data_IF_614985738374
#
_entry.id   IF_614985738374
#
_cell.length_a   1.000
_cell.length_b   1.000
_cell.length_c   1.000
_cell.angle_alpha   90.00
_cell.angle_beta   90.00
_cell.angle_gamma   90.00
#
_symmetry.space_group_name_H-M   'P 1'
#
loop_
_entity.id
_entity.type
_entity.pdbx_description
1 polymer ?
#
# COMPACT_ATOMS: atom_id res chain seq x y z
N UNK A 1 22.27 0.14 16.04
CA UNK A 1 23.12 -0.40 15.21
C UNK A 1 23.09 -1.99 14.61
N UNK A 2 22.70 -1.95 13.33
CA UNK A 2 21.84 -3.16 12.38
C UNK A 2 23.26 -3.99 12.65
N UNK A 3 23.19 -5.24 12.88
CA UNK A 3 24.09 -6.20 12.15
C UNK A 3 23.84 -6.49 11.14
N UNK A 4 24.68 -6.07 10.33
CA UNK A 4 24.78 -6.38 8.85
C UNK A 4 24.86 -7.96 8.65
N UNK A 5 24.13 -8.96 9.27
CA UNK A 5 24.44 -10.09 8.74
C UNK A 5 24.72 -10.52 7.42
N UNK A 6 25.69 -10.81 7.53
CA UNK A 6 26.21 -11.67 5.93
C UNK A 6 25.49 -12.68 5.85
N UNK A 7 24.12 -12.70 4.62
CA UNK A 7 23.96 -14.12 4.66
C UNK A 7 24.09 -14.32 3.19
N UNK A 8 24.82 -14.88 2.99
CA UNK A 8 25.19 -15.47 1.63
C UNK A 8 23.60 -15.83 1.55
N UNK A 9 23.10 -15.59 0.16
CA UNK A 9 21.99 -15.79 0.20
C UNK A 9 21.27 -17.33 0.52
N UNK A 10 20.33 -17.67 0.86
CA UNK A 10 20.00 -18.85 1.16
C UNK A 10 18.66 -19.41 -0.04
N UNK A 11 19.25 -20.60 -0.91
CA UNK A 11 18.81 -20.79 -2.18
C UNK A 11 17.39 -21.13 -1.67
N UNK A 12 16.11 -21.39 -2.30
CA UNK A 12 14.99 -21.64 -1.93
C UNK A 12 14.03 -22.61 -3.19
N UNK A 13 13.65 -23.44 -2.62
CA UNK A 13 13.21 -24.39 -3.90
C UNK A 13 11.44 -24.14 -4.41
N UNK A 14 11.22 -24.02 -5.31
CA UNK A 14 10.22 -24.24 -6.18
C UNK A 14 9.21 -25.05 -5.49
N UNK A 15 8.31 -25.28 -4.72
CA UNK A 15 7.37 -26.72 -4.90
C UNK A 15 6.58 -27.32 -5.70
N UNK A 16 6.26 -26.06 -6.87
CA UNK A 16 5.46 -26.46 -7.91
C UNK A 16 6.44 -27.12 -9.17
N UNK A 17 7.56 -26.40 -9.44
CA UNK A 17 8.44 -26.88 -10.60
C UNK A 17 10.14 -27.34 -10.15
N UNK A 18 10.30 -27.05 -8.36
CA UNK A 18 11.70 -27.37 -8.43
C UNK A 18 12.90 -26.39 -8.80
N UNK A 19 12.43 -25.24 -9.28
CA UNK A 19 13.61 -24.68 -9.34
C UNK A 19 13.98 -24.00 -8.16
N UNK A 20 15.34 -24.03 -7.95
CA UNK A 20 16.22 -23.36 -6.90
C UNK A 20 16.72 -21.82 -7.14
N UNK A 21 16.42 -21.14 -6.44
CA UNK A 21 16.92 -19.54 -6.18
C UNK A 21 17.14 -19.00 -5.01
N UNK A 22 17.87 -17.42 -5.41
CA UNK A 22 18.09 -16.80 -3.79
C UNK A 22 16.58 -15.96 -3.77
N UNK A 23 15.87 -15.84 -4.95
CA UNK A 23 15.15 -14.76 -5.42
C UNK A 23 13.26 -15.33 -5.10
N UNK A 24 13.52 -16.78 -4.40
CA UNK A 24 12.03 -17.27 -4.51
C UNK A 24 12.32 -17.57 -2.70
N UNK A 25 10.87 -16.65 -1.98
CA UNK A 25 11.02 -16.20 -0.31
C UNK A 25 10.53 -17.78 -0.01
N UNK A 26 11.47 -18.10 1.12
CA UNK A 26 11.03 -19.63 2.38
C UNK A 26 9.84 -19.25 2.90
N UNK A 27 9.09 -18.38 2.74
CA UNK A 27 7.86 -18.07 3.13
C UNK A 27 6.69 -18.13 1.93
N UNK A 28 6.82 -18.01 0.77
CA UNK A 28 5.95 -18.32 -0.19
C UNK A 28 6.29 -19.45 -0.89
N UNK A 29 7.19 -19.75 -1.04
CA UNK A 29 7.98 -21.16 -1.83
C UNK A 29 7.93 -21.14 -3.52
N UNK A 30 7.26 -20.31 -3.62
CA UNK A 30 6.57 -20.43 -5.41
C UNK A 30 7.29 -18.98 -6.37
N UNK A 31 8.20 -20.12 -7.23
CA UNK A 31 8.99 -18.60 -8.35
C UNK A 31 7.53 -17.95 -8.78
N UNK A 32 7.61 -16.90 -9.60
CA UNK A 32 7.34 -15.74 -10.30
C UNK A 32 6.38 -16.62 -11.69
N UNK A 33 7.57 -17.71 -12.66
CA UNK A 33 6.94 -18.49 -13.54
C UNK A 33 6.33 -19.16 -13.17
N UNK A 34 6.02 -19.76 -11.87
CA UNK A 34 4.95 -20.70 -11.66
C UNK A 34 3.18 -19.93 -10.94
N UNK A 35 3.47 -18.63 -10.70
CA UNK A 35 2.66 -17.86 -10.03
C UNK A 35 1.83 -17.29 -11.21
N UNK A 36 3.06 -16.53 -12.71
CA UNK A 36 2.04 -16.59 -14.11
C UNK A 36 1.79 -17.84 -14.65
N UNK A 37 2.31 -18.81 -15.05
CA UNK A 37 1.62 -20.21 -15.91
C UNK A 37 1.02 -21.32 -15.39
N UNK A 38 0.91 -21.13 -13.70
CA UNK A 38 0.33 -21.95 -12.58
C UNK A 38 -0.59 -21.85 -12.04
N UNK A 39 -1.73 -20.34 -12.00
CA UNK A 39 -1.94 -19.80 -11.11
C UNK A 39 -3.11 -20.61 -10.24
N UNK A 40 -3.59 -21.28 -10.75
CA UNK A 40 -4.61 -22.07 -9.61
C UNK A 40 -4.16 -22.69 -8.65
N UNK A 41 -2.74 -23.29 -9.05
CA UNK A 41 -2.27 -24.20 -7.60
C UNK A 41 -1.22 -22.88 -6.57
N UNK A 42 -0.80 -21.99 -7.76
CA UNK A 42 0.13 -20.85 -7.13
C UNK A 42 -0.92 -20.25 -6.05
N UNK A 43 -1.91 -19.71 -6.31
CA UNK A 43 -2.72 -19.33 -5.28
C UNK A 43 -3.06 -19.90 -4.25
N UNK A 44 -3.94 -20.94 -4.76
CA UNK A 44 -4.19 -22.23 -3.07
C UNK A 44 -3.01 -21.87 -2.14
N UNK A 45 -1.71 -22.20 -2.78
CA UNK A 45 -0.51 -22.25 -1.87
C UNK A 45 -0.31 -20.84 -1.34
N UNK A 46 -0.55 -19.74 -2.17
CA UNK A 46 -0.74 -18.52 -1.24
C UNK A 46 -1.86 -17.99 -0.39
N UNK A 47 -2.73 -18.13 -1.03
CA UNK A 47 -3.90 -17.67 0.40
C UNK A 47 -3.27 -18.47 1.58
N UNK A 48 -3.13 -20.13 1.81
CA UNK A 48 -3.16 -20.72 2.55
C UNK A 48 -1.55 -20.19 3.64
N UNK A 49 -0.72 -19.55 3.17
CA UNK A 49 0.67 -18.44 3.90
C UNK A 49 -0.17 -17.48 4.15
N UNK A 50 -1.03 -16.59 3.47
CA UNK A 50 -1.64 -15.49 4.06
C UNK A 50 -2.50 -15.76 5.17
N UNK A 51 -3.13 -16.96 5.60
CA UNK A 51 -3.94 -17.57 6.46
C UNK A 51 -2.67 -17.67 7.55
N UNK A 52 -2.14 -18.21 7.49
CA UNK A 52 -1.72 -18.76 8.64
C UNK A 52 -1.05 -17.43 9.28
N UNK A 53 0.05 -16.41 8.25
CA UNK A 53 0.54 -15.27 8.46
C UNK A 53 -1.02 -14.29 9.58
N UNK A 54 -1.77 -14.30 8.92
CA UNK A 54 -2.66 -13.48 9.29
C UNK A 54 -3.05 -14.04 10.90
N UNK A 55 -3.28 -15.25 10.81
CA UNK A 55 -3.80 -15.96 12.48
C UNK A 55 -2.87 -15.60 13.70
N UNK A 56 -1.21 -15.82 12.99
CA UNK A 56 -0.43 -14.60 14.25
C UNK A 56 -0.63 -13.48 14.73
N UNK A 57 -1.72 -12.63 13.79
CA UNK A 57 -1.82 -11.65 14.33
C UNK A 57 -3.47 -11.76 15.00
N UNK A 58 -4.16 -13.04 15.22
CA UNK A 58 -5.24 -12.77 15.59
C UNK A 58 -6.15 -12.25 14.56
N UNK A 59 -6.07 -11.91 13.35
CA UNK A 59 -6.67 -11.34 12.47
C UNK A 59 -7.46 -12.43 11.26
N UNK A 60 -8.70 -12.22 11.18
CA UNK A 60 -9.96 -13.28 9.56
C UNK A 60 -8.92 -13.50 9.13
N UNK A 61 -8.54 -14.91 8.79
CA UNK A 61 -7.79 -15.43 7.67
C UNK A 61 -8.25 -15.15 6.20
N UNK A 62 -9.26 -14.70 6.17
CA UNK A 62 -10.33 -14.61 4.83
C UNK A 62 -10.92 -13.55 5.19
N UNK A 63 -11.30 -12.69 3.96
CA UNK A 63 -12.39 -11.44 4.55
C UNK A 63 -13.88 -12.39 4.46
N UNK A 64 -14.00 -11.75 5.54
CA UNK A 64 -15.59 -12.81 6.54
C UNK A 64 -16.89 -12.46 5.30
N UNK A 65 -17.34 -13.48 5.53
CA UNK A 65 -18.60 -13.97 4.62
C UNK A 65 -19.86 -14.59 5.43
N UNK A 66 -19.68 -14.52 6.76
CA UNK A 66 -20.70 -14.69 7.91
C UNK A 66 -22.20 -14.62 7.11
N UNK A 67 -23.38 -15.57 7.37
CA UNK A 67 -24.67 -15.42 6.93
C UNK A 67 -25.56 -14.69 7.54
N UNK A 68 -25.32 -14.08 8.75
CA UNK A 68 -25.78 -13.43 9.41
C UNK A 68 -25.32 -12.08 9.73
N UNK A 69 -24.24 -11.84 8.79
CA UNK A 69 -22.99 -10.68 8.84
C UNK A 69 -23.46 -9.47 8.38
N UNK A 70 -23.22 -8.07 8.61
CA UNK A 70 -23.62 -6.97 8.25
C UNK A 70 -22.36 -6.70 7.28
N UNK A 71 -22.78 -6.20 5.58
CA UNK A 71 -22.13 -5.77 4.82
C UNK A 71 -21.22 -4.20 5.32
N UNK A 72 -19.47 -4.39 5.58
CA UNK A 72 -19.11 -3.43 5.69
C UNK A 72 -18.74 -2.32 4.43
N UNK A 73 -18.32 -2.62 2.98
CA UNK A 73 -18.28 -1.83 2.11
C UNK A 73 -17.44 -0.97 2.01
N UNK A 74 -16.41 -0.45 2.68
CA UNK A 74 -15.48 0.43 2.61
C UNK A 74 -14.32 0.03 1.97
N UNK A 75 -14.21 -1.14 1.89
CA UNK A 75 -12.78 -1.76 0.51
C UNK A 75 -13.56 -3.09 -0.27
N UNK A 76 -12.38 -3.26 -0.99
CA UNK A 76 -12.30 -4.41 -1.64
C UNK A 76 -12.53 -5.60 -1.43
N UNK A 77 -12.62 -5.93 -0.12
CA UNK A 77 -12.72 -7.03 0.80
C UNK A 77 -14.33 -7.75 1.09
N UNK A 78 -15.02 -6.10 0.99
CA UNK A 78 -16.89 -6.45 1.18
C UNK A 78 -16.88 -7.22 2.23
N UNK A 79 -16.34 -7.49 3.41
CA UNK A 79 -16.53 -8.18 4.45
C UNK A 79 -18.10 -7.95 4.89
N UNK A 80 -18.37 -9.41 4.77
CA UNK A 80 -19.55 -9.48 5.92
C UNK A 80 -19.75 -9.74 7.02
N UNK A 81 -20.01 -9.23 8.13
CA UNK A 81 -19.23 -9.49 9.71
C UNK A 81 -20.04 -9.96 10.49
N UNK A 82 -20.20 -11.15 10.89
CA UNK A 82 -20.80 -11.44 12.17
C UNK A 82 -20.85 -10.85 13.04
N UNK A 83 -21.93 -11.16 13.95
CA UNK A 83 -21.83 -9.99 15.22
C UNK A 83 -20.72 -10.26 16.37
N UNK A 84 -20.02 -9.33 17.06
CA UNK A 84 -19.06 -9.33 17.88
C UNK A 84 -17.86 -9.57 16.86
N UNK A 85 -17.84 -9.68 15.35
CA UNK A 85 -16.56 -10.32 14.93
C UNK A 85 -15.85 -8.72 14.27
N UNK A 86 -14.54 -9.15 13.94
CA UNK A 86 -13.62 -7.86 13.05
C UNK A 86 -13.81 -8.50 11.82
N UNK A 87 -13.74 -7.59 11.19
CA UNK A 87 -13.61 -7.53 8.87
C UNK A 87 -12.36 -7.71 8.98
N UNK A 88 -11.86 -8.32 8.01
CA UNK A 88 -10.12 -8.38 7.35
C UNK A 88 -9.25 -7.06 7.67
N UNK A 89 -9.26 -6.14 7.59
CA UNK A 89 -8.86 -4.99 7.88
C UNK A 89 -8.19 -4.98 10.07
N UNK A 90 -9.10 -5.57 10.52
CA UNK A 90 -8.86 -5.70 11.69
C UNK A 90 -9.67 -5.18 12.58
N UNK A 91 -9.81 -3.46 11.87
CA UNK A 91 -10.03 -1.91 12.59
C UNK A 91 -11.75 -1.67 12.54
N UNK A 92 -12.51 -2.55 11.44
CA UNK A 92 -13.47 -2.23 11.46
C UNK A 92 -14.54 -3.93 11.82
N UNK A 93 -15.46 -3.55 12.61
CA UNK A 93 -16.22 -4.68 13.62
C UNK A 93 -17.91 -4.21 13.60
N UNK A 94 -18.66 -5.75 13.83
CA UNK A 94 -19.93 -5.45 14.36
C UNK A 94 -20.07 -5.51 15.10
N UNK A 95 -20.30 -4.71 16.28
CA UNK A 95 -21.13 -4.86 17.38
C UNK A 95 -22.36 -4.44 17.86
N UNK A 96 -22.99 -5.16 18.38
CA UNK A 96 -24.48 -4.58 18.57
C UNK A 96 -24.95 -4.18 17.04
N UNK A 97 -25.11 -4.87 15.70
CA UNK A 97 -25.67 -5.00 14.90
C UNK A 97 -25.58 -3.65 13.85
N UNK A 98 -24.29 -3.38 14.14
CA UNK A 98 -23.58 -2.11 13.61
C UNK A 98 -22.15 -2.28 13.17
N UNK A 99 -21.91 -1.77 12.02
CA UNK A 99 -20.32 -1.76 11.83
C UNK A 99 -19.79 -0.60 12.31
N UNK A 100 -18.83 -0.58 13.27
CA UNK A 100 -17.87 0.68 13.67
C UNK A 100 -16.54 0.19 12.93
N UNK A 101 -15.95 1.45 13.18
CA UNK A 101 -14.54 1.53 13.45
C UNK A 101 -13.63 1.55 14.20
N UNK A 102 -12.57 1.21 14.74
CA UNK A 102 -11.49 1.59 15.93
C UNK A 102 -10.53 2.80 15.52
N UNK A 103 -10.52 3.84 15.55
CA UNK A 103 -9.70 4.53 15.05
C UNK A 103 -8.58 4.47 16.17
N UNK A 104 -7.66 3.86 15.32
CA UNK A 104 -6.34 3.30 15.45
C UNK A 104 -5.00 3.93 14.71
N UNK A 105 -4.75 4.99 15.20
CA UNK A 105 -3.23 5.85 14.65
C UNK A 105 -2.07 5.66 15.14
N UNK A 106 -0.68 5.99 14.89
CA UNK A 106 0.14 6.82 15.37
C UNK A 106 0.66 7.92 14.74
N UNK A 107 1.48 8.60 15.49
CA UNK A 107 1.13 10.11 14.21
C UNK A 107 2.16 11.02 15.64
N UNK A 108 3.39 11.29 14.07
CA UNK A 108 4.54 12.17 14.17
C UNK A 108 4.53 13.24 13.43
N UNK A 109 5.78 14.37 13.53
CA UNK A 109 6.05 15.30 12.87
C UNK A 109 7.49 15.15 12.10
N UNK A 110 7.38 15.03 11.32
CA UNK A 110 8.60 14.73 9.99
C UNK A 110 9.08 16.35 9.54
N UNK A 111 9.80 16.61 9.28
CA UNK A 111 10.81 17.82 8.89
C UNK A 111 10.30 18.09 7.37
N UNK A 112 10.03 18.98 6.42
CA UNK A 112 10.12 18.73 4.93
C UNK A 112 11.40 19.32 4.65
N UNK A 113 11.77 18.41 3.50
CA UNK A 113 11.30 17.68 2.66
C UNK A 113 10.98 16.23 3.30
N UNK A 114 10.44 15.79 3.35
CA UNK A 114 10.34 14.47 4.21
C UNK A 114 10.51 13.26 3.21
N UNK A 115 11.16 11.80 3.80
CA UNK A 115 11.34 10.51 2.84
C UNK A 115 9.67 10.24 2.37
N UNK A 116 9.28 11.10 1.68
CA UNK A 116 8.33 10.91 0.58
C UNK A 116 8.35 10.62 -0.89
N UNK A 117 8.23 9.17 -1.33
CA UNK A 117 8.16 8.83 -2.23
C UNK A 117 7.60 10.00 -3.66
N UNK A 118 6.86 11.31 -3.27
CA UNK A 118 6.59 11.91 -4.11
C UNK A 118 7.82 13.14 -3.99
N UNK A 119 8.44 13.16 -3.10
CA UNK A 119 9.22 14.58 -2.63
C UNK A 119 9.95 15.28 -4.13
N UNK A 120 10.41 14.37 -4.78
CA UNK A 120 10.71 14.71 -5.95
C UNK A 120 10.27 15.43 -7.09
N UNK A 121 9.10 15.73 -6.97
CA UNK A 121 7.72 16.34 -7.36
C UNK A 121 7.03 17.28 -6.87
N UNK A 122 7.11 16.88 -5.92
CA UNK A 122 6.04 17.67 -4.45
C UNK A 122 6.42 18.92 -4.35
N UNK A 123 5.39 19.97 -4.76
CA UNK A 123 5.73 21.46 -4.23
C UNK A 123 5.95 21.53 -2.89
N UNK A 124 4.94 20.43 -2.35
CA UNK A 124 5.34 20.74 -0.48
C UNK A 124 6.28 20.65 0.08
N UNK A 125 7.25 19.47 -1.07
CA UNK A 125 8.93 19.30 -0.62
C UNK A 125 9.91 20.70 -0.49
N UNK A 126 9.74 21.58 -1.43
CA UNK A 126 10.30 22.69 -1.37
C UNK A 126 9.56 23.81 0.02
N UNK A 127 8.87 23.66 0.76
CA UNK A 127 8.12 24.22 1.79
C UNK A 127 9.37 24.45 2.98
N UNK A 128 9.45 24.89 4.08
CA UNK A 128 10.22 24.52 5.10
C UNK A 128 8.38 24.36 6.20
N UNK A 129 8.57 23.20 6.64
CA UNK A 129 7.67 23.52 7.88
C UNK A 129 7.91 21.29 8.42
N UNK A 130 6.14 21.10 8.65
CA UNK A 130 6.44 19.71 8.98
C UNK A 130 5.50 18.93 8.00
N UNK A 131 5.48 17.51 8.05
CA UNK A 131 4.42 16.98 7.13
C UNK A 131 4.14 16.33 8.55
N UNK A 132 2.67 16.18 8.87
CA UNK A 132 2.19 15.25 10.11
C UNK A 132 1.43 13.61 9.46
N UNK A 133 2.65 13.34 9.41
CA UNK A 133 2.49 11.72 9.57
C UNK A 133 1.38 10.67 10.15
N UNK A 134 0.42 10.74 9.56
CA UNK A 134 -0.73 9.31 9.65
C UNK A 134 -0.43 8.06 9.92
N UNK A 135 -0.13 7.22 10.39
CA UNK A 135 0.47 5.81 10.57
C UNK A 135 -1.11 5.39 11.16
N UNK A 136 -2.05 4.76 9.52
CA UNK A 136 -3.11 4.08 10.24
C UNK A 136 -3.07 2.59 10.41
N UNK A 137 -3.35 1.92 12.02
CA UNK A 137 -3.40 0.76 12.07
C UNK A 137 -4.48 -0.06 11.10
N UNK A 138 -4.43 -1.28 10.82
CA UNK A 138 -5.51 -2.31 9.74
C UNK A 138 -4.89 -2.13 8.44
N UNK A 139 -5.08 -2.91 7.70
CA UNK A 139 -5.10 -2.94 5.90
C UNK A 139 -5.95 -3.79 5.84
N UNK A 140 -6.45 -3.32 4.30
CA UNK A 140 -6.84 -4.19 3.46
C UNK A 140 -6.15 -5.36 2.55
N UNK A 141 -5.05 -5.51 2.53
CA UNK A 141 -3.71 -6.15 2.27
C UNK A 141 -3.48 -6.68 3.70
N UNK A 142 -2.44 -8.20 3.06
CA UNK A 142 -1.73 -8.76 3.86
C UNK A 142 -0.39 -8.62 3.35
N UNK A 143 0.38 -7.65 2.53
CA UNK A 143 1.89 -8.01 1.99
C UNK A 143 2.77 -8.90 2.91
N UNK A 144 3.59 -10.16 2.11
CA UNK A 144 4.33 -10.41 2.82
C UNK A 144 5.61 -9.74 3.31
N UNK A 145 5.70 -8.85 2.37
CA UNK A 145 7.14 -7.92 2.78
C UNK A 145 6.73 -6.69 3.32
N UNK A 146 6.03 -6.26 3.93
CA UNK A 146 5.40 -5.27 4.65
C UNK A 146 6.20 -4.51 5.38
N UNK A 147 7.01 -3.53 5.39
CA UNK A 147 7.90 -2.59 5.66
C UNK A 147 6.67 -2.13 7.26
N UNK A 148 6.20 -1.89 7.14
CA UNK A 148 5.01 -0.84 8.13
C UNK A 148 4.20 -2.27 8.91
N UNK A 149 4.82 -3.65 8.80
CA UNK A 149 3.92 -4.58 9.69
C UNK A 149 3.03 -4.72 10.57
N UNK A 150 3.50 -3.56 11.87
CA UNK A 150 3.83 -3.46 12.87
C UNK A 150 1.78 -2.99 13.14
N UNK A 151 1.00 -2.86 11.82
CA UNK A 151 -0.04 -2.35 11.96
C UNK A 151 -1.51 -3.20 11.84
N UNK A 152 -0.33 -4.35 12.07
CA UNK A 152 -1.35 -5.73 12.02
C UNK A 152 -1.65 -6.38 13.70
N UNK A 153 -0.82 -5.04 14.91
CA UNK A 153 -0.60 -5.29 16.48
C UNK A 153 -2.27 -3.98 16.44
N UNK A 154 -3.45 -4.19 16.16
CA UNK A 154 -4.28 -3.24 16.31
C UNK A 154 -4.04 -2.29 17.44
N UNK A 155 -3.90 -3.42 18.77
CA UNK A 155 -4.17 -3.00 20.06
C UNK A 155 -3.14 -1.95 20.19
N UNK A 156 -1.77 -1.63 19.73
CA UNK A 156 -0.87 -1.05 19.86
C UNK A 156 -0.99 0.52 19.17
N UNK A 157 -2.17 0.49 18.71
CA UNK A 157 -2.39 1.93 18.05
C UNK A 157 -3.05 2.56 19.12
N UNK A 158 -2.79 4.40 19.51
CA UNK A 158 -3.16 5.13 19.99
C UNK A 158 -4.87 5.45 19.57
N UNK A 159 -6.03 5.35 20.21
CA UNK A 159 -7.12 5.99 19.62
C UNK A 159 -7.06 7.56 19.37
N UNK A 160 -7.67 8.04 18.54
CA UNK A 160 -7.69 8.95 17.59
C UNK A 160 -9.18 9.44 18.38
N UNK A 161 -9.14 10.65 17.86
CA UNK A 161 -10.81 11.29 17.77
C UNK A 161 -10.76 12.32 16.59
N UNK A 162 -11.57 13.20 16.13
CA UNK A 162 -11.34 14.42 15.17
C UNK A 162 -10.92 15.79 15.44
N UNK A 163 -10.97 15.74 16.86
CA UNK A 163 -10.77 17.32 17.77
C UNK A 163 -9.12 16.87 17.88
N UNK A 164 -8.30 15.86 18.37
CA UNK A 164 -6.96 15.94 18.80
C UNK A 164 -6.28 15.18 17.32
N UNK A 165 -6.95 15.18 16.42
CA UNK A 165 -6.58 14.82 14.95
C UNK A 165 -6.04 16.52 14.39
N UNK A 166 -7.27 17.42 13.98
CA UNK A 166 -7.24 18.66 13.84
C UNK A 166 -6.52 19.31 14.79
N UNK A 167 -6.62 19.04 16.32
CA UNK A 167 -5.71 20.34 16.86
C UNK A 167 -3.90 19.76 16.21
N UNK A 168 -3.47 18.66 15.82
CA UNK A 168 -2.18 18.34 15.45
C UNK A 168 -2.24 18.84 14.05
N UNK A 169 -3.20 18.87 13.18
CA UNK A 169 -3.08 19.08 11.74
C UNK A 169 -2.66 20.71 11.70
N UNK A 170 -2.82 21.88 12.79
CA UNK A 170 -2.69 23.35 12.87
C UNK A 170 -1.31 23.37 12.65
N UNK A 171 -0.05 22.32 13.41
CA UNK A 171 1.30 23.00 12.94
C UNK A 171 1.76 21.85 11.57
N UNK A 172 0.98 21.19 10.71
CA UNK A 172 1.56 20.64 9.65
C UNK A 172 1.68 21.43 8.36
N UNK A 173 2.22 21.79 7.04
CA UNK A 173 2.31 22.17 6.07
C UNK A 173 1.60 21.32 4.96
N UNK A 174 1.81 19.73 5.01
CA UNK A 174 1.32 18.91 4.67
C UNK A 174 0.69 17.71 5.93
N UNK A 175 -0.49 16.52 5.35
CA UNK A 175 -1.00 15.66 6.52
C UNK A 175 -0.55 14.69 5.40
N UNK A 176 0.10 13.83 5.91
CA UNK A 176 0.36 12.25 4.97
C UNK A 176 -0.70 10.93 5.76
N UNK A 177 -1.61 10.53 5.42
CA UNK A 177 -2.61 9.06 5.45
C UNK A 177 -1.57 8.28 5.29
N UNK A 178 -1.12 7.13 5.78
CA UNK A 178 -0.50 6.42 5.57
C UNK A 178 -0.38 4.66 6.50
N UNK A 179 0.82 3.92 6.33
CA UNK A 179 0.87 3.10 7.32
C UNK A 179 0.36 1.59 7.50
N UNK A 180 -0.45 0.96 7.33
CA UNK A 180 -1.11 -0.05 7.03
C UNK A 180 -2.03 0.05 5.76
N UNK A 181 -2.83 1.05 5.83
CA UNK A 181 -3.31 1.81 5.31
C UNK A 181 -4.52 2.29 5.25
N UNK A 182 -4.95 3.44 4.62
CA UNK A 182 -5.92 4.32 5.59
C UNK A 182 -6.95 3.97 5.09
N UNK A 183 -7.46 3.40 3.67
CA UNK A 183 -8.99 3.18 3.74
C UNK A 183 -10.14 2.22 4.65
N UNK A 184 -9.43 1.51 5.68
CA UNK A 184 -10.59 1.23 6.36
C UNK A 184 -11.11 2.69 7.40
N UNK A 185 -10.27 3.23 7.55
CA UNK A 185 -10.56 4.45 8.43
C UNK A 185 -10.89 5.80 7.55
N UNK A 186 -11.48 5.55 6.47
CA UNK A 186 -12.00 6.88 5.17
C UNK A 186 -13.25 7.62 5.49
N UNK A 187 -14.24 6.73 6.28
CA UNK A 187 -15.01 7.56 6.54
C UNK A 187 -14.84 8.36 7.80
N UNK A 188 -13.81 8.03 9.08
CA UNK A 188 -13.35 9.01 10.22
C UNK A 188 -12.40 9.99 9.22
N UNK A 189 -11.32 9.75 8.62
CA UNK A 189 -10.33 10.46 7.89
C UNK A 189 -11.50 11.69 7.27
N UNK A 190 -12.06 11.46 6.07
CA UNK A 190 -13.13 12.35 5.68
C UNK A 190 -13.70 13.07 6.73
N UNK A 191 -14.44 13.25 7.48
CA UNK A 191 -15.11 13.73 8.91
C UNK A 191 -13.97 14.75 8.83
N UNK A 192 -12.54 14.25 9.58
CA UNK A 192 -11.60 15.36 10.14
C UNK A 192 -11.03 16.02 8.87
N UNK A 193 -11.01 15.44 8.34
CA UNK A 193 -10.52 16.51 6.69
C UNK A 193 -11.20 17.08 6.73
N UNK A 194 -13.02 17.04 6.35
CA UNK A 194 -13.69 18.73 6.28
C UNK A 194 -13.08 19.49 7.24
N UNK A 195 -13.77 19.67 8.21
CA UNK A 195 -12.78 20.60 9.54
C UNK A 195 -11.70 20.91 9.25
N UNK A 196 -10.51 19.89 8.96
CA UNK A 196 -8.98 20.58 8.51
C UNK A 196 -8.94 21.70 7.51
N UNK A 197 -9.95 21.06 6.57
CA UNK A 197 -9.76 21.68 5.49
C UNK A 197 -10.66 23.31 5.54
N UNK A 198 -11.41 23.60 6.41
CA UNK A 198 -11.93 24.79 7.06
C UNK A 198 -10.86 25.65 8.00
N UNK A 199 -9.91 25.06 8.67
CA UNK A 199 -9.18 25.64 9.45
C UNK A 199 -8.20 25.71 9.45
N UNK A 200 -7.31 24.93 8.80
CA UNK A 200 -6.19 24.49 8.65
C UNK A 200 -5.88 24.74 7.29
N UNK A 201 -4.76 25.25 6.87
CA UNK A 201 -3.72 25.73 5.52
C UNK A 201 -2.97 24.11 5.06
N UNK A 202 -3.32 23.12 5.15
CA UNK A 202 -2.65 21.87 5.15
C UNK A 202 -2.89 21.16 4.21
N UNK A 203 -2.23 20.68 3.26
CA UNK A 203 -2.17 19.71 2.14
C UNK A 203 -2.33 18.30 2.83
N UNK A 204 -3.67 17.84 1.72
CA UNK A 204 -4.38 16.52 2.01
C UNK A 204 -3.60 15.71 1.28
N UNK A 205 -2.76 14.67 1.35
CA UNK A 205 -2.23 13.47 1.40
C UNK A 205 -2.73 11.71 1.37
N UNK A 206 -2.09 11.36 0.21
CA UNK A 206 -2.91 9.65 0.71
C UNK A 206 -1.63 9.24 0.31
N UNK A 207 -0.98 7.99 1.13
CA UNK A 207 -0.61 7.19 0.33
C UNK A 207 -1.10 5.32 1.12
N UNK A 208 -1.36 4.92 -0.40
CA UNK A 208 -2.12 4.14 0.24
C UNK A 208 -2.11 2.44 -0.92
N UNK A 209 -2.67 1.32 -0.90
CA UNK A 209 -2.85 0.36 -1.95
C UNK A 209 -4.19 0.78 -2.83
N UNK A 210 -4.97 1.84 -2.47
CA UNK A 210 -6.09 1.78 -3.33
C UNK A 210 -7.39 1.29 -3.64
N UNK A 211 -7.56 0.31 -2.42
CA UNK A 211 -8.65 -0.61 -2.55
C UNK A 211 -10.25 -0.05 -1.79
N UNK A 212 -9.93 0.86 -1.47
CA UNK A 212 -11.42 1.65 -1.14
C UNK A 212 -12.40 1.37 -1.75
N UNK A 213 -13.58 1.92 -1.19
CA UNK A 213 -14.70 2.16 -2.12
C UNK A 213 -14.75 3.21 -3.05
N UNK A 214 -15.29 3.57 -4.01
CA UNK A 214 -14.85 4.09 -5.15
C UNK A 214 -15.53 5.68 -5.01
N UNK A 215 -16.94 5.28 -4.60
CA UNK A 215 -17.43 7.02 -3.78
C UNK A 215 -16.15 7.14 -2.50
N UNK A 216 -15.79 6.49 -1.40
CA UNK A 216 -14.77 7.73 -0.55
C UNK A 216 -13.52 7.82 -1.20
N UNK A 217 -12.58 6.72 -2.16
CA UNK A 217 -11.95 7.10 -2.64
C UNK A 217 -11.75 8.67 -3.76
N UNK A 218 -12.81 8.74 -4.43
CA UNK A 218 -13.52 10.10 -4.97
C UNK A 218 -13.19 11.46 -3.95
N UNK A 219 -13.97 10.96 -3.15
CA UNK A 219 -14.40 12.14 -1.69
C UNK A 219 -12.54 12.59 -1.27
N UNK A 220 -11.95 11.36 -1.36
CA UNK A 220 -10.87 11.75 -0.43
C UNK A 220 -9.65 12.22 -1.76
N UNK A 221 -10.33 11.85 -2.77
CA UNK A 221 -9.26 12.54 -3.88
C UNK A 221 -9.92 13.80 -4.09
N UNK A 222 -10.72 14.66 -3.94
CA UNK A 222 -11.17 15.90 -3.69
C UNK A 222 -10.72 16.79 -2.69
N UNK A 223 -10.22 15.95 -1.81
CA UNK A 223 -9.39 17.12 -0.60
C UNK A 223 -8.16 17.08 -1.21
N UNK A 224 -7.56 16.04 -1.52
CA UNK A 224 -5.96 16.07 -1.92
C UNK A 224 -6.05 17.38 -3.45
N UNK A 225 -7.25 17.25 -4.41
CA UNK A 225 -6.96 18.35 -5.30
C UNK A 225 -7.57 19.98 -4.97
N UNK A 226 -8.16 19.83 -3.39
CA UNK A 226 -8.55 20.97 -3.22
C UNK A 226 -7.61 21.71 -2.42
N UNK A 227 -6.53 20.94 -1.89
CA UNK A 227 -5.56 21.36 -0.85
C UNK A 227 -4.09 21.52 -1.71
N UNK A 228 -3.84 20.81 -2.82
CA UNK A 228 -2.28 20.69 -3.38
C UNK A 228 -2.17 19.76 -2.87
N UNK A 229 -2.53 18.91 -2.47
CA UNK A 229 -2.16 17.73 -1.90
C UNK A 229 -1.72 16.65 -3.00
N UNK A 230 -1.25 14.97 -2.94
CA UNK A 230 -0.78 14.52 -3.97
C UNK A 230 -1.22 12.90 -2.92
N UNK A 231 -1.48 12.23 -3.79
CA UNK A 231 -2.54 10.71 -3.82
C UNK A 231 -1.54 9.71 -4.24
N UNK A 232 -0.96 8.89 -3.79
CA UNK A 232 -0.02 8.22 -4.00
C UNK A 232 -0.55 6.21 -4.03
N UNK A 233 -0.57 6.19 -5.30
CA UNK A 233 -1.22 4.86 -5.21
C UNK A 233 0.33 3.59 -5.50
N UNK A 234 0.13 2.91 -4.59
CA UNK A 234 1.21 1.60 -4.13
C UNK A 234 0.48 0.00 -4.88
N UNK A 235 0.85 0.35 -6.17
CA UNK A 235 0.46 -0.76 -7.73
C UNK A 235 1.90 -1.85 -7.00
N UNK A 236 1.17 -2.71 -6.14
CA UNK A 236 2.26 -3.84 -5.93
C UNK A 236 2.49 -4.67 -7.04
N UNK A 237 1.94 -5.34 -8.02
CA UNK A 237 2.06 -5.56 -9.47
C UNK A 237 0.63 -5.34 -10.32
N UNK A 238 0.92 -5.38 -11.18
CA UNK A 238 -0.27 -5.70 -12.18
C UNK A 238 -1.12 -6.66 -12.45
N UNK A 239 -0.02 -7.75 -12.94
CA UNK A 239 -0.38 -9.40 -12.85
C UNK A 239 -1.65 -9.66 -11.62
N UNK A 240 -2.77 -9.94 -11.47
CA UNK A 240 -3.56 -9.97 -11.01
C UNK A 240 -3.35 -11.49 -9.69
N UNK A 241 -2.81 -12.64 -10.55
CA UNK A 241 -2.32 -13.54 -9.39
C UNK A 241 -1.03 -13.48 -8.59
N UNK A 242 -0.22 -12.67 -9.36
CA UNK A 242 1.23 -11.91 -8.53
C UNK A 242 0.48 -10.79 -7.51
N UNK A 243 -0.05 -10.33 -7.70
CA UNK A 243 -0.52 -9.55 -6.47
C UNK A 243 -1.22 -10.21 -5.49
N UNK A 244 -2.46 -11.25 -5.25
CA UNK A 244 -2.49 -12.06 -4.67
C UNK A 244 -1.58 -12.27 -3.82
N UNK A 245 -0.56 -13.17 -4.67
CA UNK A 245 0.70 -14.21 -3.95
C UNK A 245 0.86 -13.27 -3.23
N UNK A 246 1.21 -12.28 -3.81
CA UNK A 246 2.12 -11.16 -2.70
C UNK A 246 1.35 -10.38 -1.60
N UNK A 247 0.06 -10.18 -1.77
CA UNK A 247 -0.62 -9.46 -0.43
C UNK A 247 -1.72 -9.93 -0.36
N UNK A 248 -2.57 -11.49 -0.42
CA UNK A 248 -3.37 -12.16 -0.39
C UNK A 248 -4.98 -11.78 -0.87
N UNK A 249 -4.69 -10.42 -1.53
CA UNK A 249 -5.83 -9.72 -2.22
C UNK A 249 -5.93 -9.54 -3.50
N UNK A 250 -6.81 -9.49 -4.34
CA UNK A 250 -7.09 -8.29 -5.74
C UNK A 250 -6.64 -7.01 -5.92
N UNK A 251 -5.82 -7.01 -7.14
CA UNK A 251 -5.44 -5.58 -7.35
C UNK A 251 -6.78 -5.08 -7.74
N UNK A 252 -7.73 -5.55 -8.66
CA UNK A 252 -8.67 -5.01 -9.50
C UNK A 252 -9.30 -3.56 -8.34
N UNK A 253 -9.78 -3.58 -7.80
CA UNK A 253 -10.12 -2.14 -7.61
C UNK A 253 -9.15 -0.92 -7.37
N UNK A 254 -7.78 -1.41 -7.33
CA UNK A 254 -6.58 -0.56 -7.13
C UNK A 254 -6.46 -0.30 -8.31
N UNK A 255 -6.59 -0.91 -9.39
CA UNK A 255 -6.48 -0.37 -10.85
C UNK A 255 -7.66 0.40 -11.37
N UNK A 256 -8.61 0.44 -10.57
CA UNK A 256 -10.18 0.95 -10.84
C UNK A 256 -10.10 2.33 -10.74
N UNK A 257 -9.81 2.55 -9.23
CA UNK A 257 -9.44 3.51 -7.93
C UNK A 257 -8.21 4.31 -9.38
N UNK A 258 -7.22 3.86 -9.56
CA UNK A 258 -6.47 4.88 -10.26
C UNK A 258 -6.71 5.37 -11.29
N UNK A 259 -7.38 4.62 -12.12
CA UNK A 259 -7.98 4.92 -13.63
C UNK A 259 -8.81 5.86 -13.50
N UNK A 260 -9.95 6.07 -12.39
CA UNK A 260 -10.96 6.48 -11.70
C UNK A 260 -10.18 8.38 -11.31
N UNK A 261 -9.59 8.55 -10.47
CA UNK A 261 -8.36 9.64 -10.10
C UNK A 261 -8.02 9.89 -10.94
N UNK A 262 -7.21 9.24 -12.23
CA UNK A 262 -6.77 9.89 -13.09
C UNK A 262 -7.11 10.57 -14.12
N UNK A 263 -8.90 10.16 -14.56
CA UNK A 263 -10.16 10.76 -15.46
C UNK A 263 -10.57 12.00 -14.97
N UNK A 264 -11.03 11.69 -13.60
CA UNK A 264 -11.62 12.73 -13.04
C UNK A 264 -11.53 14.05 -12.91
N UNK A 265 -9.94 13.90 -12.07
CA UNK A 265 -9.20 15.08 -11.42
C UNK A 265 -8.24 15.50 -12.20
N UNK A 266 -7.93 15.43 -13.39
CA UNK A 266 -6.76 15.56 -14.38
C UNK A 266 -5.62 16.50 -13.86
N UNK A 267 -5.62 16.89 -12.72
CA UNK A 267 -4.81 17.91 -12.46
C UNK A 267 -3.44 17.28 -12.08
N UNK A 268 -2.09 18.49 -12.62
CA UNK A 268 -0.76 18.11 -12.60
C UNK A 268 -0.67 17.80 -10.79
N UNK A 269 0.51 16.83 -10.99
CA UNK A 269 0.99 16.08 -9.78
C UNK A 269 -0.24 15.94 -8.49
N UNK A 270 -0.96 15.59 -8.80
CA UNK A 270 -2.00 15.45 -7.93
C UNK A 270 -1.72 13.53 -7.72
N UNK A 271 -1.61 12.86 -9.06
CA UNK A 271 -1.54 11.52 -8.73
C UNK A 271 -0.32 11.06 -9.22
N UNK A 272 0.11 9.81 -8.44
CA UNK A 272 1.26 9.23 -8.73
C UNK A 272 0.99 7.70 -8.44
N UNK A 273 2.11 6.91 -8.96
CA UNK A 273 2.11 5.38 -8.70
C UNK A 273 3.73 5.11 -8.26
N UNK A 274 3.41 3.92 -7.48
CA UNK A 274 4.62 3.59 -6.52
C UNK A 274 4.73 1.79 -6.59
N UNK A 275 5.94 1.37 -6.98
CA UNK A 275 6.38 -0.20 -7.11
C UNK A 275 7.55 -0.32 -6.37
N UNK A 276 7.54 -1.13 -5.97
CA UNK A 276 8.28 -1.86 -4.91
C UNK A 276 9.23 -3.18 -5.26
N UNK A 277 10.47 -2.61 -6.20
CA UNK A 277 11.11 -3.72 -7.11
C UNK A 277 11.58 -5.17 -6.09
N UNK A 278 10.78 -5.67 -5.72
CA UNK A 278 11.12 -7.09 -5.38
C UNK A 278 11.95 -8.25 -6.12
N UNK A 279 12.66 -8.68 -5.83
CA UNK A 279 13.74 -9.30 -6.65
C UNK A 279 12.79 -11.02 -6.85
N UNK A 280 13.13 -11.20 -7.79
CA UNK A 280 12.36 -12.51 -8.41
C UNK A 280 11.12 -12.89 -8.37
N UNK A 281 10.06 -11.74 -8.49
CA UNK A 281 8.67 -11.19 -8.43
C UNK A 281 8.48 -10.05 -9.13
N UNK A 282 9.28 -8.78 -8.78
CA UNK A 282 8.32 -7.78 -9.57
C UNK A 282 9.72 -7.51 -10.30
N UNK A 283 9.75 -7.83 -11.59
CA UNK A 283 10.49 -7.93 -13.23
C UNK A 283 10.62 -6.76 -14.03
N UNK A 284 11.20 -6.54 -15.01
CA UNK A 284 11.11 -5.62 -16.04
C UNK A 284 10.03 -5.70 -16.64
N UNK A 285 9.15 -6.85 -16.82
CA UNK A 285 7.84 -6.98 -17.65
C UNK A 285 6.95 -6.75 -16.96
N UNK A 286 6.49 -6.62 -15.50
CA UNK A 286 6.10 -6.46 -14.69
C UNK A 286 5.77 -5.12 -14.54
N UNK A 287 6.83 -4.51 -14.68
CA UNK A 287 7.16 -2.57 -14.68
C UNK A 287 6.49 -2.03 -15.72
N UNK A 288 7.10 -2.42 -16.91
CA UNK A 288 6.32 -2.23 -18.31
C UNK A 288 5.10 -2.16 -18.16
N UNK A 289 4.34 -3.37 -17.80
CA UNK A 289 2.66 -3.54 -17.72
C UNK A 289 2.02 -2.51 -17.19
N UNK A 290 2.81 -2.05 -16.23
CA UNK A 290 2.39 -1.24 -15.20
C UNK A 290 2.65 0.15 -15.49
N UNK A 291 3.73 0.35 -16.41
CA UNK A 291 3.81 1.43 -17.24
C UNK A 291 3.06 2.39 -18.18
N UNK A 292 2.76 0.89 -18.99
CA UNK A 292 2.12 0.94 -19.83
C UNK A 292 0.50 1.57 -19.52
N UNK A 293 0.11 0.67 -18.63
CA UNK A 293 -1.05 1.05 -18.33
C UNK A 293 -1.63 2.54 -17.78
N UNK A 294 -0.32 2.83 -16.73
CA UNK A 294 -0.19 4.42 -16.42
C UNK A 294 -0.28 5.50 -17.66
N UNK A 295 0.61 5.25 -18.59
CA UNK A 295 0.91 5.89 -19.84
C UNK A 295 -1.01 6.01 -20.75
N UNK A 296 -1.01 4.75 -20.65
CA UNK A 296 -2.57 4.66 -21.37
C UNK A 296 -3.31 6.29 -21.19
N UNK A 297 -3.31 6.41 -19.63
CA UNK A 297 -4.21 7.59 -18.72
C UNK A 297 -3.63 8.97 -18.98
N UNK A 298 -1.90 8.95 -18.76
CA UNK A 298 -1.49 10.47 -19.14
C UNK A 298 0.06 10.26 -18.97
N UNK A 299 0.63 9.95 -19.76
CA UNK A 299 2.01 9.72 -19.36
C UNK A 299 3.01 10.88 -18.99
N UNK A 300 2.23 11.74 -17.97
CA UNK A 300 2.95 12.28 -17.79
C UNK A 300 2.74 12.52 -16.40
N UNK A 301 2.29 10.90 -15.79
CA UNK A 301 1.65 10.91 -14.18
C UNK A 301 3.17 10.24 -13.77
N UNK A 302 3.60 10.41 -12.49
CA UNK A 302 4.63 10.51 -12.24
C UNK A 302 4.53 8.96 -11.53
N UNK A 303 5.73 8.10 -11.78
CA UNK A 303 5.93 6.79 -11.36
C UNK A 303 7.44 6.55 -10.14
N UNK A 304 7.12 6.14 -9.25
CA UNK A 304 8.71 5.24 -8.53
C UNK A 304 8.69 4.33 -8.49
N UNK A 305 9.67 3.95 -8.81
CA UNK A 305 10.66 2.83 -8.58
C UNK A 305 11.13 2.69 -7.15
N UNK A 306 10.95 1.60 -6.32
CA UNK A 306 11.36 1.67 -4.92
C UNK A 306 12.28 0.44 -4.67
N UNK A 307 13.35 0.81 -4.21
CA UNK A 307 14.21 -0.04 -4.13
C UNK A 307 13.44 -0.98 -2.77
N UNK A 308 13.95 -2.47 -2.97
CA UNK A 308 13.19 -3.36 -1.93
C UNK A 308 14.14 -3.47 -0.62
N UNK A 309 13.56 -3.49 -0.03
CA UNK A 309 14.09 -3.74 1.63
C UNK A 309 13.94 -5.57 2.14
N UNK A 310 14.71 -6.62 2.41
CA UNK A 310 13.87 -7.29 3.38
C UNK A 310 13.13 -7.11 4.58
N UNK A 311 11.77 -7.39 4.25
CA UNK A 311 11.02 -7.01 5.78
C UNK A 311 10.39 -8.00 6.03
N UNK A 312 9.86 -8.10 7.56
CA UNK A 312 8.51 -9.16 7.82
C UNK A 312 8.44 -10.86 7.30
N UNK A 313 7.88 -10.91 6.49
CA UNK A 313 7.82 -12.79 5.79
C UNK A 313 9.11 -12.92 5.14
N UNK A 314 9.71 -11.69 4.27
CA UNK A 314 10.59 -11.69 3.19
C UNK A 314 11.87 -11.08 3.69
N UNK A 315 12.43 -11.47 5.14
CA UNK A 315 13.64 -11.12 5.74
C UNK A 315 15.11 -12.09 4.61
N UNK A 316 14.67 -13.14 4.22
CA UNK A 316 15.53 -14.14 3.53
C UNK A 316 15.59 -13.68 1.89
N UNK A 317 14.93 -12.73 1.79
CA UNK A 317 15.20 -12.30 0.37
C UNK A 317 16.22 -11.21 0.31
N UNK A 318 17.17 -11.28 -1.64
CA UNK A 318 17.87 -10.21 -1.60
C UNK A 318 17.30 -8.87 -1.69
N UNK A 319 18.21 -7.89 -1.18
CA UNK A 319 18.12 -6.43 -1.53
C UNK A 319 17.85 -6.71 -3.37
N UNK A 320 17.33 -5.54 -3.76
CA UNK A 320 17.17 -4.69 -5.27
C UNK A 320 18.67 -4.67 -5.59
N UNK A 321 19.01 -5.46 -6.82
CA UNK A 321 20.59 -4.90 -7.60
C UNK A 321 20.10 -3.69 -7.88
N UNK A 322 20.99 -2.91 -8.42
CA UNK A 322 21.34 -1.79 -9.25
C UNK A 322 21.14 -2.14 -10.86
N UNK A 323 21.35 -3.19 -11.48
CA UNK A 323 20.70 -3.57 -12.60
C UNK A 323 19.56 -3.90 -12.99
N UNK A 324 18.50 -4.68 -11.79
CA UNK A 324 17.08 -4.82 -11.96
C UNK A 324 16.61 -3.55 -11.88
N UNK A 325 16.98 -2.32 -10.83
CA UNK A 325 16.45 -1.09 -10.57
C UNK A 325 17.02 -0.37 -12.10
N UNK A 326 17.64 -0.06 -12.91
CA UNK A 326 17.90 0.48 -14.15
C UNK A 326 16.96 -0.53 -15.51
N UNK A 327 17.58 -1.89 -15.16
CA UNK A 327 16.64 -2.11 -16.28
C UNK A 327 14.93 -1.85 -16.57
N UNK A 328 14.11 -2.22 -15.40
CA UNK A 328 12.82 -1.24 -14.68
C UNK A 328 13.05 -0.13 -14.93
N UNK A 329 13.55 1.13 -14.76
CA UNK A 329 13.90 2.17 -15.19
C UNK A 329 13.70 2.56 -16.90
N UNK A 330 14.57 1.98 -17.04
CA UNK A 330 14.80 2.15 -18.83
C UNK A 330 13.37 1.72 -19.25
N UNK A 331 12.66 0.19 -19.00
CA UNK A 331 11.32 -0.08 -19.39
C UNK A 331 10.31 1.42 -19.03
N UNK A 332 10.26 1.32 -18.10
CA UNK A 332 9.10 2.23 -17.68
C UNK A 332 9.22 3.70 -18.17
N UNK A 333 10.61 4.46 -18.46
CA UNK A 333 10.53 5.16 -19.66
C UNK A 333 10.56 5.55 -20.75
N UNK A 334 10.05 4.27 -21.56
CA UNK A 334 9.68 3.60 -22.75
C UNK A 334 8.10 4.42 -23.07
N UNK A 335 7.66 4.67 -21.99
CA UNK A 335 6.15 5.06 -22.29
C UNK A 335 5.96 5.91 -20.91
N UNK A 336 6.84 6.70 -19.90
CA UNK A 336 6.27 7.57 -18.88
C UNK A 336 7.34 8.47 -18.77
N UNK A 337 7.04 9.68 -18.95
CA UNK A 337 7.82 11.08 -19.32
C UNK A 337 8.55 10.92 -17.89
N UNK A 338 7.96 10.85 -16.64
CA UNK A 338 8.64 11.02 -14.92
C UNK A 338 8.32 9.76 -14.61
N UNK A 339 9.93 9.43 -14.41
CA UNK A 339 10.18 8.48 -13.94
C UNK A 339 11.26 8.22 -12.83
N UNK A 340 11.40 8.01 -11.39
CA UNK A 340 12.50 8.13 -10.67
C UNK A 340 12.91 6.62 -10.05
N UNK A 341 13.85 6.63 -9.31
CA UNK A 341 14.00 5.77 -8.46
C UNK A 341 14.35 6.22 -7.06
N UNK A 342 13.42 5.68 -6.04
CA UNK A 342 13.44 6.12 -4.73
C UNK A 342 14.40 4.99 -3.84
N UNK A 343 14.40 5.51 -2.71
CA UNK A 343 15.64 4.30 -2.00
C UNK A 343 16.82 3.70 -2.44
N UNK A 344 17.68 4.13 -3.05
CA UNK A 344 18.76 4.28 -3.77
C UNK A 344 19.79 3.89 -3.02
N UNK A 345 19.93 3.83 -1.76
CA UNK A 345 20.81 3.73 -0.80
C UNK A 345 20.73 2.35 -0.55
N UNK A 346 19.42 1.94 -0.53
CA UNK A 346 19.23 0.49 -0.50
C UNK A 346 19.57 -0.57 -1.95
N UNK A 347 20.29 0.43 -3.07
CA UNK A 347 21.04 -0.62 -4.10
C UNK A 347 22.13 -1.30 -4.14
N UNK A 348 22.18 -2.49 -4.62
CA UNK A 348 23.23 -3.35 -4.06
C UNK A 348 23.64 -3.88 -5.66
#
# INVERSE_FOLDING_TARGET
MLRIIDKKGRKEKCVLCGKISEEISSTLKICLSCIRNRPDEAIKIAIAVHAKIRDEFRLPAMPPRDEDGINCRICVNECRIGKDKRGYCGVRRNLNGRIVSEERIHSYYDPLPTNCCASWFCEGSKEMGYNLAVFSYGCSFNCIFCQNWEHKCIDAGEKIDEKILLEKARYANCICYFGGTPEPLLPFFLKANKRIGEECKARICWEWNGTGNKNLVRKAAEFSYNTGGIIKFDIKAFDENLNIALTGISNKRTIENFEMVANEFGKENLLTATTLLIPGYIDVEEVEKIAKFISSLNPDIPYSLLAFHPDFKMIDMPFTTRKLAVECYNSAKKYLKRVNIGNKHLLW
#
